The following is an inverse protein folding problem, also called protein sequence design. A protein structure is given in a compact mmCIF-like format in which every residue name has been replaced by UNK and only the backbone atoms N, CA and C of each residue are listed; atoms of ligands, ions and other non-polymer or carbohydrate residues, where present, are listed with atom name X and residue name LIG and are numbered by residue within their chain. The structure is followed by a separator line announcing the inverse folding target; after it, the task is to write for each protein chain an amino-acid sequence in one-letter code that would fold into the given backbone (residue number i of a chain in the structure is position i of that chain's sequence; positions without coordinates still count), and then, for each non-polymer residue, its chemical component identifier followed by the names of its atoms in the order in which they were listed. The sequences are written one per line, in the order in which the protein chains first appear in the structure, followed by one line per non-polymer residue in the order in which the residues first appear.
data_IF_111484711283
#
_entry.id   IF_111484711283
#
_cell.length_a   1.000
_cell.length_b   1.000
_cell.length_c   1.000
_cell.angle_alpha   90.00
_cell.angle_beta   90.00
_cell.angle_gamma   90.00
#
_symmetry.space_group_name_H-M   'P 1'
#
loop_
_entity.id
_entity.type
_entity.pdbx_description
1 polymer ?
#
# COMPACT_ATOMS: atom_id res chain seq x y z
N UNK A 1 5.23 45.64 -28.36
CA UNK A 1 4.64 44.99 -27.36
C UNK A 1 4.44 43.44 -27.78
N UNK A 2 4.96 42.33 -27.22
CA UNK A 2 4.69 40.72 -27.36
C UNK A 2 5.56 40.02 -28.57
N UNK A 3 6.23 38.95 -28.44
CA UNK A 3 5.58 38.01 -27.63
C UNK A 3 6.67 37.20 -27.18
N UNK A 4 6.19 37.02 -25.42
CA UNK A 4 6.38 35.88 -24.46
C UNK A 4 5.82 34.63 -24.23
N UNK A 5 5.39 34.37 -25.85
CA UNK A 5 4.54 33.25 -26.32
C UNK A 5 5.88 32.24 -26.60
N UNK A 6 6.62 32.30 -26.90
CA UNK A 6 7.45 31.67 -26.98
C UNK A 6 8.34 30.55 -25.96
N UNK A 7 8.69 31.38 -25.10
CA UNK A 7 9.00 30.61 -23.61
C UNK A 7 7.60 29.85 -23.32
N UNK A 8 6.99 29.47 -23.39
CA UNK A 8 5.45 28.61 -22.79
C UNK A 8 5.39 27.67 -24.26
N UNK A 9 5.94 27.17 -24.86
CA UNK A 9 5.87 25.62 -25.59
C UNK A 9 6.87 24.85 -25.06
N UNK A 10 7.93 25.44 -24.44
CA UNK A 10 9.26 24.23 -23.96
C UNK A 10 9.12 24.31 -22.98
N UNK A 11 8.38 24.56 -22.05
CA UNK A 11 7.68 23.97 -20.54
C UNK A 11 6.91 23.50 -20.77
N UNK A 12 6.01 22.90 -21.33
CA UNK A 12 4.72 22.12 -21.65
C UNK A 12 5.41 20.89 -22.05
N UNK A 13 6.23 20.70 -22.96
CA UNK A 13 6.64 19.75 -23.81
C UNK A 13 7.86 19.02 -22.51
N UNK A 14 8.34 19.82 -21.41
CA UNK A 14 8.82 19.40 -20.44
C UNK A 14 8.00 19.16 -19.37
N UNK A 15 7.34 19.37 -19.01
CA UNK A 15 6.19 18.79 -17.87
C UNK A 15 5.22 16.90 -18.30
N UNK A 16 4.92 17.19 -19.63
CA UNK A 16 4.66 15.60 -20.17
C UNK A 16 5.48 14.36 -20.08
N UNK A 17 6.58 15.13 -20.03
CA UNK A 17 8.28 13.97 -20.33
C UNK A 17 8.23 13.27 -18.47
N UNK A 18 8.00 14.20 -17.46
CA UNK A 18 8.04 13.86 -16.02
C UNK A 18 7.10 12.87 -15.66
N UNK A 19 5.91 13.30 -16.02
CA UNK A 19 4.53 11.84 -15.54
C UNK A 19 4.90 10.56 -16.11
N UNK A 20 5.85 10.19 -17.02
CA UNK A 20 6.01 8.76 -17.34
C UNK A 20 6.70 8.12 -16.61
N UNK A 21 7.34 8.39 -15.64
CA UNK A 21 7.82 7.75 -14.39
C UNK A 21 7.21 7.38 -13.20
N UNK A 22 5.97 7.34 -13.50
CA UNK A 22 5.35 6.53 -12.31
C UNK A 22 5.67 5.10 -12.87
N UNK A 23 6.43 4.58 -11.92
CA UNK A 23 7.21 3.28 -11.82
C UNK A 23 5.51 2.30 -11.30
N UNK A 24 5.14 2.14 -12.26
CA UNK A 24 3.88 1.06 -12.40
C UNK A 24 4.48 -0.24 -11.19
N UNK A 25 3.95 -0.09 -10.02
CA UNK A 25 4.08 -1.33 -9.18
C UNK A 25 3.46 -2.12 -9.89
N UNK A 26 3.16 -2.50 -10.84
CA UNK A 26 2.52 -3.59 -11.40
C UNK A 26 3.36 -5.10 -11.14
N UNK A 27 3.53 -5.38 -9.55
CA UNK A 27 3.65 -6.94 -9.40
C UNK A 27 2.32 -7.65 -9.23
N UNK A 28 1.95 -8.55 -10.20
CA UNK A 28 1.18 -9.26 -9.59
C UNK A 28 1.84 -10.04 -8.43
N UNK A 29 1.57 -9.99 -7.02
CA UNK A 29 1.67 -10.53 -5.98
C UNK A 29 2.13 -12.13 -6.21
N UNK A 30 2.96 -12.08 -6.46
CA UNK A 30 3.69 -14.05 -6.22
C UNK A 30 2.95 -14.46 -5.49
N UNK A 31 2.71 -15.60 -5.79
CA UNK A 31 1.22 -16.79 -5.11
C UNK A 31 2.02 -16.80 -3.52
N UNK A 32 3.62 -16.74 -3.57
CA UNK A 32 4.78 -17.26 -2.24
C UNK A 32 4.39 -15.91 -1.70
N UNK A 33 4.65 -14.87 -2.53
CA UNK A 33 4.44 -13.15 -1.55
C UNK A 33 3.22 -13.39 -0.64
N UNK A 34 1.95 -13.35 -1.52
CA UNK A 34 0.92 -14.27 -0.85
C UNK A 34 0.50 -14.73 0.52
N UNK A 35 1.20 -15.80 0.00
CA UNK A 35 1.76 -16.62 1.59
C UNK A 35 2.35 -16.38 2.67
N UNK A 36 3.86 -15.27 2.32
CA UNK A 36 4.26 -14.68 3.34
C UNK A 36 3.70 -13.43 4.07
N UNK A 37 2.20 -13.00 3.05
CA UNK A 37 1.64 -11.75 4.11
C UNK A 37 0.55 -12.73 4.72
N UNK A 38 0.17 -13.73 4.03
CA UNK A 38 -0.92 -14.77 5.10
C UNK A 38 -0.27 -14.95 6.41
N UNK A 39 0.67 -15.60 6.05
CA UNK A 39 1.47 -16.21 7.29
C UNK A 39 1.80 -14.87 8.36
N UNK A 40 2.49 -14.17 8.12
CA UNK A 40 2.34 -13.06 8.81
C UNK A 40 0.83 -12.35 9.73
N UNK A 41 0.22 -12.11 8.85
CA UNK A 41 -1.14 -11.64 9.41
C UNK A 41 -1.40 -12.46 10.15
N UNK A 42 -1.92 -13.29 10.08
CA UNK A 42 -2.07 -14.82 11.30
C UNK A 42 -0.98 -14.29 12.30
N UNK A 43 -0.07 -14.76 12.44
CA UNK A 43 0.63 -14.49 13.45
C UNK A 43 0.75 -13.57 14.03
N UNK A 44 0.77 -12.21 13.45
CA UNK A 44 0.81 -10.82 13.83
C UNK A 44 -0.39 -10.04 14.04
N UNK A 45 -1.36 -10.52 13.84
CA UNK A 45 -2.43 -9.66 14.05
C UNK A 45 -3.29 -10.38 14.74
N UNK A 46 -3.43 -11.46 15.29
CA UNK A 46 -4.19 -12.60 15.39
C UNK A 46 -4.01 -12.96 17.30
N UNK A 47 -3.09 -12.02 17.74
CA UNK A 47 -2.28 -11.71 19.19
C UNK A 47 -3.10 -10.95 20.03
N UNK A 48 -4.13 -10.30 19.37
CA UNK A 48 -5.38 -9.50 20.51
C UNK A 48 -6.74 -9.79 20.24
N UNK A 49 -7.17 -10.54 19.12
CA UNK A 49 -8.05 -9.88 18.80
C UNK A 49 -8.31 -11.95 17.69
N UNK A 50 -9.89 -11.91 17.57
CA UNK A 50 -9.68 -12.72 16.03
C UNK A 50 -9.50 -11.96 15.05
N UNK A 51 -8.93 -12.41 13.64
CA UNK A 51 -8.77 -12.24 12.97
C UNK A 51 -9.99 -11.86 11.94
N UNK A 52 -10.20 -10.76 11.30
CA UNK A 52 -11.21 -10.17 10.68
C UNK A 52 -11.12 -11.01 9.14
N UNK A 53 -12.50 -11.31 8.67
CA UNK A 53 -12.27 -11.93 6.95
C UNK A 53 -11.50 -10.80 6.06
N UNK A 54 -10.88 -10.82 4.96
CA UNK A 54 -10.58 -10.38 4.33
C UNK A 54 -11.35 -9.74 3.16
N UNK A 55 -12.59 -10.45 2.69
CA UNK A 55 -13.53 -9.33 2.11
C UNK A 55 -14.25 -8.27 2.26
N UNK A 56 -14.18 -7.89 3.44
CA UNK A 56 -14.56 -7.53 4.53
C UNK A 56 -14.87 -5.65 4.40
N UNK A 57 -14.02 -5.46 3.32
CA UNK A 57 -13.42 -3.78 3.37
C UNK A 57 -14.03 -3.46 1.69
N UNK A 58 -14.24 -2.31 1.71
CA UNK A 58 -13.88 -1.44 0.22
C UNK A 58 -12.67 -1.86 0.04
N UNK A 59 -12.20 -1.38 -1.79
CA UNK A 59 -10.85 -1.55 -2.02
C UNK A 59 -9.71 -0.61 -1.11
N UNK A 60 -9.01 -0.82 -0.84
CA UNK A 60 -7.98 0.15 -0.12
C UNK A 60 -8.22 0.59 1.39
N UNK A 61 -9.57 -0.44 1.48
CA UNK A 61 -9.33 0.08 3.17
C UNK A 61 -8.98 -1.05 3.84
N UNK A 62 -8.24 -1.72 3.79
CA UNK A 62 -6.79 -2.72 4.53
C UNK A 62 -6.14 -1.64 4.86
N UNK A 63 -5.56 -0.56 3.77
CA UNK A 63 -4.74 0.31 4.23
C UNK A 63 -4.44 1.21 5.15
N UNK A 64 -6.01 1.58 5.38
CA UNK A 64 -6.05 2.14 6.38
C UNK A 64 -6.35 1.84 7.87
N UNK A 65 -7.02 0.13 7.59
CA UNK A 65 -6.85 -0.69 9.09
C UNK A 65 -5.27 -1.15 9.11
N UNK A 66 -4.40 -1.67 8.60
CA UNK A 66 -3.53 -1.97 9.08
C UNK A 66 -2.63 -1.05 9.56
N UNK A 67 -2.65 0.33 9.08
CA UNK A 67 -1.91 1.29 10.14
C UNK A 67 -2.25 1.60 11.15
N UNK A 68 -4.07 1.38 11.45
CA UNK A 68 -4.10 2.00 12.47
C UNK A 68 -4.08 0.88 13.56
N UNK A 69 -3.79 -0.47 13.22
CA UNK A 69 -3.75 -1.71 14.36
C UNK A 69 -2.17 -1.37 14.77
N UNK A 70 -1.42 -1.42 13.91
CA UNK A 70 -0.08 -0.95 13.99
C UNK A 70 0.08 0.47 15.32
N UNK A 71 -0.76 1.23 15.31
CA UNK A 71 -0.62 2.80 16.54
C UNK A 71 -1.39 1.84 17.29
N UNK A 72 -2.50 0.78 17.56
CA UNK A 72 -2.74 0.00 18.40
C UNK A 72 -1.70 -0.81 19.19
N UNK A 73 -1.13 -1.70 18.53
CA UNK A 73 0.21 -2.29 18.63
C UNK A 73 1.15 -1.96 19.78
N UNK A 74 1.57 -0.93 19.06
CA UNK A 74 2.89 0.14 19.48
C UNK A 74 2.08 1.03 21.15
N UNK A 75 1.14 1.16 21.12
CA UNK A 75 0.69 1.59 22.17
C UNK A 75 0.42 0.54 23.27
N UNK A 76 0.35 -0.78 23.09
CA UNK A 76 0.30 -1.86 23.63
C UNK A 76 1.95 -2.33 23.65
N UNK A 77 2.86 -1.53 23.67
CA UNK A 77 4.52 -1.67 23.79
C UNK A 77 4.95 -2.71 22.92
N UNK A 78 4.25 -3.09 22.40
CA UNK A 78 4.39 -4.16 21.19
C UNK A 78 6.02 -3.64 20.31
N UNK A 79 6.51 -4.37 19.74
CA UNK A 79 7.56 -4.27 19.01
C UNK A 79 7.30 -3.58 17.48
N UNK A 80 7.37 -2.70 16.61
CA UNK A 80 7.09 -2.09 15.68
C UNK A 80 7.35 -2.94 14.40
N UNK A 81 6.57 -3.23 13.87
CA UNK A 81 6.58 -3.76 12.37
C UNK A 81 7.51 -3.31 11.32
N UNK A 82 8.53 -3.89 10.82
CA UNK A 82 8.80 -3.50 9.70
C UNK A 82 8.09 -2.80 8.40
N UNK A 83 8.59 -1.85 7.86
CA UNK A 83 8.18 -1.17 6.49
C UNK A 83 7.61 -2.10 5.35
N UNK A 84 8.48 -3.43 5.66
CA UNK A 84 8.16 -4.79 4.67
C UNK A 84 7.44 -6.01 5.21
N UNK A 85 7.26 -6.14 6.53
CA UNK A 85 5.99 -6.77 7.29
C UNK A 85 4.67 -6.28 6.89
N UNK A 86 4.40 -4.74 7.18
CA UNK A 86 3.55 -3.99 7.11
C UNK A 86 2.41 -3.86 5.82
N UNK A 87 4.04 -4.05 4.66
CA UNK A 87 3.42 -3.97 3.12
C UNK A 87 3.16 -5.42 3.09
N UNK A 88 3.32 -6.30 3.13
CA UNK A 88 3.06 -7.51 3.42
C UNK A 88 1.73 -8.20 3.68
N UNK A 89 1.56 -7.53 4.84
CA UNK A 89 0.20 -7.55 5.60
C UNK A 89 -0.95 -7.11 4.58
N UNK A 90 -0.56 -6.17 4.21
CA UNK A 90 -1.71 -5.12 3.61
C UNK A 90 -1.83 -5.75 2.08
N UNK A 91 -0.92 -5.94 1.11
CA UNK A 91 -1.08 -6.62 0.34
C UNK A 91 -1.52 -7.92 0.14
N UNK A 92 -1.71 -8.71 1.19
CA UNK A 92 -2.39 -10.11 1.39
C UNK A 92 -4.11 -9.60 1.14
N UNK A 93 -4.09 -8.48 2.03
CA UNK A 93 -5.29 -8.63 2.42
C UNK A 93 -6.13 -7.91 1.68
N UNK A 94 -5.14 -7.04 0.90
CA UNK A 94 -5.57 -6.14 -0.33
C UNK A 94 -6.14 -6.90 -1.70
N UNK A 95 -5.19 -7.93 -1.69
CA UNK A 95 -5.55 -9.19 -2.90
C UNK A 95 -6.64 -10.43 -2.47
N UNK A 96 -7.10 -10.23 -1.56
CA UNK A 96 -8.04 -11.53 -0.86
C UNK A 96 -9.20 -10.94 -0.76
N UNK A 97 -9.01 -9.63 -0.83
CA UNK A 97 -10.34 -8.33 -0.43
C UNK A 97 -10.79 -7.87 -2.24
N UNK A 98 -9.80 -8.20 -3.40
CA UNK A 98 -10.54 -8.36 -4.54
C UNK A 98 -11.72 -8.96 -4.79
N UNK A 99 -12.84 -8.66 -5.50
CA UNK A 99 -13.86 -9.41 -6.11
C UNK A 99 -13.60 -10.46 -6.74
#
# INVERSE_FOLDING_TARGET
MLPVLWLNGLIILMILSISSLRPQVSGSLSPEDTDGGRRLFEHVCGKCHTLPNPNQKVPGGWTVTVRRMEGYRRRQGMPALSARELRAIRDYLEYRNAP
#
